data_IF_626216282437
#
_entry.id   IF_626216282437
#
_cell.length_a   1.000
_cell.length_b   1.000
_cell.length_c   1.000
_cell.angle_alpha   90.00
_cell.angle_beta   90.00
_cell.angle_gamma   90.00
#
_symmetry.space_group_name_H-M   'P 1'
#
loop_
_entity.id
_entity.type
_entity.pdbx_description
1 polymer ?
#
# COMPACT_ATOMS: atom_id res chain seq x y z
N UNK A 1 9.49 5.47 10.49
CA UNK A 1 8.01 5.46 9.61
C UNK A 1 6.93 7.06 10.14
N UNK A 2 6.84 7.85 9.16
CA UNK A 2 5.56 8.83 9.15
C UNK A 2 4.67 8.41 8.51
N UNK A 3 3.60 8.54 9.48
CA UNK A 3 1.90 7.74 9.17
C UNK A 3 1.46 9.20 9.53
N UNK A 4 0.55 9.36 8.19
CA UNK A 4 -0.45 10.22 8.48
C UNK A 4 -1.41 10.31 7.17
N UNK A 5 -2.45 10.42 7.05
CA UNK A 5 -3.53 10.57 5.63
C UNK A 5 -3.37 12.42 5.27
N UNK A 6 -2.63 13.12 5.98
CA UNK A 6 -2.27 14.75 5.98
C UNK A 6 -0.93 14.55 5.24
N UNK A 7 -1.13 15.29 4.42
CA UNK A 7 0.31 15.69 3.44
C UNK A 7 1.39 16.88 3.95
N UNK A 8 0.59 17.54 4.60
CA UNK A 8 1.47 18.55 5.60
C UNK A 8 2.44 18.21 6.71
N UNK A 9 1.51 17.42 7.18
CA UNK A 9 2.01 16.05 8.55
C UNK A 9 3.32 15.34 7.85
N UNK A 10 2.98 14.61 6.60
CA UNK A 10 4.14 13.92 6.25
C UNK A 10 5.30 14.67 5.84
N UNK A 11 5.39 16.28 5.49
CA UNK A 11 5.92 16.75 5.13
C UNK A 11 7.10 17.63 5.54
N UNK A 12 5.96 17.65 6.98
CA UNK A 12 6.94 18.21 8.16
C UNK A 12 7.63 17.33 8.97
N UNK A 13 7.16 16.12 8.96
CA UNK A 13 7.62 14.55 9.89
C UNK A 13 9.06 14.24 8.60
N UNK A 14 9.01 14.84 7.17
CA UNK A 14 10.40 14.63 6.59
C UNK A 14 11.34 15.11 6.73
N UNK A 15 10.83 16.67 7.10
CA UNK A 15 12.37 17.12 7.50
C UNK A 15 12.91 17.19 8.88
N UNK A 16 12.03 16.22 9.96
CA UNK A 16 12.74 16.01 10.84
C UNK A 16 13.57 14.49 11.24
N UNK A 17 13.44 13.81 10.20
CA UNK A 17 13.89 12.63 10.00
C UNK A 17 15.30 12.11 9.59
N UNK A 18 16.17 11.68 10.38
CA UNK A 18 17.60 11.61 9.93
C UNK A 18 17.89 10.14 9.68
N UNK A 19 18.46 10.12 8.45
CA UNK A 19 18.33 8.72 7.72
C UNK A 19 17.26 8.37 6.83
N UNK A 20 17.69 6.95 6.26
CA UNK A 20 16.26 6.86 5.56
C UNK A 20 14.73 6.61 5.97
N UNK A 21 14.02 7.72 6.08
CA UNK A 21 12.49 7.30 6.46
C UNK A 21 11.78 6.65 5.72
N UNK A 22 10.65 6.21 6.03
CA UNK A 22 9.20 5.51 5.71
C UNK A 22 8.38 6.24 5.35
N UNK A 23 7.72 7.06 4.38
CA UNK A 23 6.20 7.66 4.56
C UNK A 23 4.90 6.79 4.19
N UNK A 24 4.19 6.33 4.73
CA UNK A 24 3.12 6.09 4.92
C UNK A 24 1.82 6.77 5.03
N UNK A 25 1.26 7.06 3.98
CA UNK A 25 1.58 6.44 1.98
C UNK A 25 0.95 7.92 1.36
N UNK A 26 1.15 7.29 0.26
CA UNK A 26 0.89 7.96 -1.18
C UNK A 26 0.08 6.92 -1.86
N UNK A 27 -0.85 7.60 -2.89
CA UNK A 27 -1.92 6.69 -3.66
C UNK A 27 -2.55 8.21 -4.42
N UNK A 28 -3.16 7.01 -5.56
CA UNK A 28 -3.57 7.94 -6.65
C UNK A 28 -4.72 8.46 -6.89
N UNK A 29 -5.50 8.56 -5.48
CA UNK A 29 -6.91 8.56 -5.16
C UNK A 29 -7.28 10.40 -5.64
N UNK A 30 -5.99 11.25 -5.31
CA UNK A 30 -6.49 12.51 -5.54
C UNK A 30 -6.09 13.20 -6.90
N UNK A 31 -5.56 11.83 -7.76
CA UNK A 31 -4.98 12.05 -8.92
C UNK A 31 -3.98 11.49 -9.17
N UNK A 32 -3.18 11.29 -10.61
CA UNK A 32 -2.13 11.26 -11.20
C UNK A 32 -0.62 12.51 -10.54
N UNK A 33 -1.09 13.89 -10.80
CA UNK A 33 -0.76 14.36 -10.66
C UNK A 33 -0.47 14.98 -9.04
N UNK A 34 -0.77 14.78 -8.29
CA UNK A 34 -1.18 14.88 -6.93
C UNK A 34 0.03 14.04 -6.56
N UNK A 35 0.38 12.39 -6.99
CA UNK A 35 0.74 11.50 -6.83
C UNK A 35 1.97 11.71 -7.03
N UNK A 36 2.47 12.03 -8.19
CA UNK A 36 3.63 12.09 -8.86
C UNK A 36 4.48 12.91 -7.78
N UNK A 37 3.88 15.11 -7.75
CA UNK A 37 4.41 15.84 -6.85
C UNK A 37 4.72 15.47 -5.37
N UNK A 38 3.85 14.46 -5.10
CA UNK A 38 4.39 13.79 -3.16
C UNK A 38 5.63 12.78 -3.66
N UNK A 39 5.19 12.07 -4.99
CA UNK A 39 6.67 11.15 -5.02
C UNK A 39 7.87 12.05 -5.07
N UNK A 40 7.61 13.04 -5.84
CA UNK A 40 9.27 13.94 -6.16
C UNK A 40 9.61 14.26 -5.13
N UNK A 41 8.84 14.84 -3.99
CA UNK A 41 9.29 15.16 -2.75
C UNK A 41 9.78 14.44 -2.19
N UNK A 42 9.22 13.27 -1.53
CA UNK A 42 9.60 11.81 -1.34
C UNK A 42 11.04 11.75 -1.33
N UNK A 43 11.19 11.67 -2.58
CA UNK A 43 12.35 11.11 -3.46
C UNK A 43 13.42 12.02 -2.74
N UNK A 44 13.09 13.24 -3.48
CA UNK A 44 13.90 14.68 -2.57
C UNK A 44 14.45 14.28 -0.79
N UNK A 45 13.71 13.90 -0.52
CA UNK A 45 14.14 13.68 1.16
C UNK A 45 14.88 12.61 1.41
N UNK A 46 15.37 11.90 0.41
CA UNK A 46 16.34 10.22 0.09
C UNK A 46 14.63 9.13 1.08
N UNK A 47 13.47 9.51 0.80
CA UNK A 47 12.77 8.04 1.78
C UNK A 47 12.01 7.41 1.02
N UNK A 48 11.82 5.91 1.66
CA UNK A 48 10.76 5.13 0.84
C UNK A 48 9.42 5.48 0.89
N UNK A 49 8.67 4.97 0.23
CA UNK A 49 7.30 4.78 0.74
C UNK A 49 5.97 4.12 0.29
N UNK A 50 5.39 4.07 1.03
CA UNK A 50 4.16 2.63 0.74
C UNK A 50 2.91 3.51 0.21
N UNK A 51 2.76 2.78 -0.75
CA UNK A 51 2.00 3.13 -2.00
C UNK A 51 0.26 2.09 -1.73
N UNK A 52 -0.62 2.98 -1.19
CA UNK A 52 -1.50 2.33 -1.33
C UNK A 52 -2.29 1.85 -2.93
N UNK A 53 -2.48 0.29 -2.54
CA UNK A 53 -3.53 0.40 -4.04
C UNK A 53 -5.20 1.29 -3.75
N UNK A 54 -4.87 2.13 -4.78
CA UNK A 54 -6.18 3.28 -4.07
C UNK A 54 -6.21 4.27 -5.61
N UNK A 55 -6.83 4.37 -6.47
CA UNK A 55 -7.05 5.22 -7.59
C UNK A 55 -8.32 6.30 -7.43
N UNK A 56 -8.13 7.06 -8.38
CA UNK A 56 -9.36 7.49 -8.50
C UNK A 56 -11.15 7.37 -8.18
N UNK A 57 -11.06 5.86 -8.56
CA UNK A 57 -12.07 5.29 -8.26
C UNK A 57 -12.48 4.46 -6.96
N UNK A 58 -11.56 4.88 -5.97
CA UNK A 58 -11.71 4.25 -4.86
C UNK A 58 -10.37 2.89 -5.18
N UNK A 59 -10.62 2.53 -3.26
CA UNK A 59 -9.58 0.94 -3.24
C UNK A 59 -9.62 -0.02 -4.28
N UNK A 60 -8.86 -0.71 -3.90
CA UNK A 60 -8.77 -1.70 -4.64
C UNK A 60 -9.20 -3.09 -3.70
N UNK A 61 -10.19 -3.84 -4.14
CA UNK A 61 -11.01 -4.79 -3.38
C UNK A 61 -10.58 -6.10 -4.14
N UNK A 62 -10.48 -6.30 -5.05
CA UNK A 62 -10.09 -7.32 -6.06
C UNK A 62 -8.95 -7.86 -6.71
N UNK A 63 -8.92 -9.07 -6.77
CA UNK A 63 -7.43 -8.93 -7.40
C UNK A 63 -6.57 -8.38 -8.34
N UNK A 64 -7.46 -7.78 -9.37
CA UNK A 64 -7.21 -7.90 -10.67
C UNK A 64 -7.27 -5.62 -10.50
N UNK A 65 -8.26 -5.56 -9.84
CA UNK A 65 -8.06 -4.23 -9.04
C UNK A 65 -6.29 -4.03 -8.37
N UNK A 66 -6.27 -4.46 -7.40
CA UNK A 66 -5.18 -4.64 -7.05
C UNK A 66 -3.71 -4.75 -7.89
N UNK A 67 -3.35 -5.81 -8.80
CA UNK A 67 -2.31 -5.27 -9.80
C UNK A 67 -1.89 -4.29 -10.68
N UNK A 68 -3.18 -4.31 -11.22
CA UNK A 68 -3.79 -2.85 -12.29
C UNK A 68 -3.04 -1.24 -11.11
N UNK A 69 -3.49 -1.35 -10.58
CA UNK A 69 -3.27 -0.25 -9.88
C UNK A 69 -1.83 -0.30 -9.58
N UNK A 70 -1.47 -1.36 -8.68
CA UNK A 70 0.13 -0.92 -8.14
C UNK A 70 0.91 -1.23 -9.40
N UNK A 71 0.87 -1.66 -10.28
CA UNK A 71 1.47 -1.61 -11.84
C UNK A 71 1.45 -0.01 -12.64
N UNK A 72 0.19 0.33 -12.87
CA UNK A 72 0.16 1.70 -13.09
C UNK A 72 1.07 2.27 -12.09
N UNK A 73 0.89 2.58 -11.21
CA UNK A 73 1.38 3.36 -10.23
C UNK A 73 3.07 2.95 -10.15
N UNK A 74 3.64 2.11 -10.22
CA UNK A 74 4.47 1.28 -10.09
C UNK A 74 5.47 1.99 -11.68
N UNK A 75 4.95 1.76 -12.45
CA UNK A 75 5.27 2.60 -14.45
C UNK A 75 5.43 3.92 -14.04
N UNK A 76 4.39 4.83 -13.13
CA UNK A 76 4.25 6.19 -13.07
C UNK A 76 5.67 6.38 -12.21
N UNK A 77 6.13 5.83 -10.88
CA UNK A 77 7.28 5.82 -9.93
C UNK A 77 8.24 5.92 -11.17
N UNK A 78 8.86 4.66 -11.10
CA UNK A 78 9.56 4.32 -11.91
C UNK A 78 10.02 5.15 -13.53
N UNK A 79 9.22 4.81 -13.97
CA UNK A 79 9.67 5.73 -15.72
C UNK A 79 9.17 6.90 -15.91
N UNK A 80 8.74 7.88 -15.10
CA UNK A 80 8.17 9.29 -14.92
C UNK A 80 8.82 10.33 -14.15
N UNK A 81 8.52 9.64 -12.56
CA UNK A 81 9.33 10.12 -11.49
C UNK A 81 10.90 9.91 -11.64
N UNK A 82 11.40 8.67 -11.84
CA UNK A 82 12.73 7.85 -11.69
C UNK A 82 12.83 7.64 -9.83
N UNK A 83 11.36 7.44 -8.96
CA UNK A 83 11.59 6.45 -7.90
C UNK A 83 12.33 5.25 -7.87
N UNK A 84 13.37 5.28 -7.40
CA UNK A 84 13.89 3.88 -6.85
C UNK A 84 12.99 2.45 -6.32
N UNK A 85 13.40 1.50 -7.52
CA UNK A 85 11.97 0.26 -7.48
C UNK A 85 12.02 -0.17 -5.91
N UNK A 86 13.54 -0.27 -5.53
CA UNK A 86 13.72 -1.03 -3.86
C UNK A 86 13.20 0.09 -2.80
N UNK A 87 12.78 1.64 -3.27
CA UNK A 87 11.63 2.29 -1.61
C UNK A 87 10.69 2.39 -2.04
N UNK A 88 9.82 1.41 -2.96
CA UNK A 88 8.10 1.43 -3.47
C UNK A 88 8.10 -0.30 -2.02
N UNK A 89 7.18 0.54 -1.38
CA UNK A 89 6.79 -0.62 -0.81
C UNK A 89 5.03 -0.58 -1.09
N UNK A 90 4.71 -1.60 -1.61
CA UNK A 90 2.36 -1.53 -2.11
C UNK A 90 2.25 -2.13 -0.77
N UNK A 91 1.28 -1.59 -0.52
CA UNK A 91 0.00 -1.79 -0.30
C UNK A 91 -1.22 -2.25 -1.04
N UNK A 92 -1.38 -4.12 -1.27
CA UNK A 92 -2.28 -3.93 -2.28
C UNK A 92 -3.43 -4.07 -1.74
N UNK A 93 -3.99 -3.77 -0.55
CA UNK A 93 -4.89 -3.54 0.98
C UNK A 93 -5.79 -4.69 1.01
N UNK A 94 -5.81 -5.07 2.51
CA UNK A 94 -6.14 -6.79 2.88
C UNK A 94 -7.38 -5.22 3.86
N UNK A 95 -8.74 -6.95 3.28
CA UNK A 95 -10.01 -6.33 4.20
C UNK A 95 -10.25 -7.74 5.25
N UNK A 96 -11.10 -7.29 5.85
CA UNK A 96 -12.32 -8.50 7.19
C UNK A 96 -12.80 -9.26 5.86
N UNK A 97 -12.23 -10.79 6.47
CA UNK A 97 -12.86 -11.85 6.03
C UNK A 97 -14.42 -12.15 7.09
N UNK A 98 -15.09 -13.26 7.03
CA UNK A 98 -16.31 -13.59 7.52
C UNK A 98 -16.65 -12.65 8.45
N UNK A 99 -16.95 -11.58 7.42
CA UNK A 99 -18.35 -10.28 7.25
C UNK A 99 -19.58 -10.82 7.42
N UNK A 100 -20.00 -12.20 6.98
CA UNK A 100 -21.06 -12.59 6.37
C UNK A 100 -21.85 -11.89 5.02
N UNK A 101 -21.30 -11.14 4.40
CA UNK A 101 -20.74 -11.06 2.84
C UNK A 101 -20.21 -11.88 2.09
N UNK A 102 -21.18 -12.43 0.98
CA UNK A 102 -20.09 -13.44 0.79
C UNK A 102 -18.94 -12.71 -0.50
N UNK A 103 -18.95 -11.70 -0.89
CA UNK A 103 -18.29 -11.44 -2.02
C UNK A 103 -16.56 -10.85 -1.05
N UNK A 104 -16.43 -10.93 0.22
CA UNK A 104 -15.64 -10.54 1.37
C UNK A 104 -15.01 -11.85 1.41
N UNK A 105 -15.31 -12.94 0.84
CA UNK A 105 -14.43 -14.09 1.49
C UNK A 105 -13.39 -14.15 0.40
N UNK A 106 -13.26 -13.74 -0.23
CA UNK A 106 -11.84 -13.80 -1.74
C UNK A 106 -10.78 -13.13 -1.20
N UNK A 107 -11.05 -12.37 0.14
CA UNK A 107 -10.04 -10.52 0.20
C UNK A 107 -8.75 -11.29 0.58
N UNK A 108 -8.67 -12.21 1.66
CA UNK A 108 -7.27 -12.94 2.10
C UNK A 108 -6.72 -13.51 0.89
N UNK A 109 -7.22 -14.27 0.14
CA UNK A 109 -6.50 -14.95 -1.37
C UNK A 109 -6.16 -13.74 -2.00
N UNK A 110 -7.07 -12.81 -2.54
CA UNK A 110 -6.65 -11.83 -3.72
C UNK A 110 -5.48 -10.95 -2.91
N UNK A 111 -5.41 -10.43 -1.68
CA UNK A 111 -4.24 -10.20 -1.13
C UNK A 111 -3.13 -11.27 -1.32
N UNK A 112 -2.93 -12.06 -0.99
CA UNK A 112 -1.84 -12.86 -0.78
C UNK A 112 -1.45 -13.55 -2.30
N UNK A 113 -2.51 -13.19 -3.60
CA UNK A 113 -1.96 -13.50 -5.04
C UNK A 113 -1.42 -12.36 -5.27
N UNK A 114 -2.23 -11.14 -4.70
CA UNK A 114 -1.47 -10.34 -5.45
C UNK A 114 0.00 -9.64 -5.02
N UNK A 115 0.26 -9.86 -3.80
CA UNK A 115 1.96 -9.81 -3.12
C UNK A 115 2.46 -11.05 -3.68
N UNK A 116 2.02 -12.11 -4.35
CA UNK A 116 2.41 -13.03 -5.14
C UNK A 116 3.04 -12.42 -6.53
N UNK A 117 1.96 -11.66 -7.21
CA UNK A 117 2.02 -11.24 -8.54
C UNK A 117 2.78 -10.03 -8.75
N UNK A 118 2.75 -9.43 -7.55
CA UNK A 118 3.62 -7.65 -7.58
C UNK A 118 4.84 -8.46 -7.71
N UNK A 119 5.80 -9.28 -6.25
CA UNK A 119 7.11 -9.82 -6.22
C UNK A 119 7.51 -10.31 -7.59
N UNK A 120 6.51 -11.05 -8.25
CA UNK A 120 7.55 -11.56 -9.32
C UNK A 120 7.17 -10.51 -10.81
N UNK A 121 6.78 -9.18 -11.09
CA UNK A 121 6.29 -8.67 -11.99
C UNK A 121 6.75 -7.19 -11.87
N UNK A 122 6.86 -6.21 -10.67
CA UNK A 122 7.36 -5.17 -9.89
C UNK A 122 8.82 -5.83 -9.63
N UNK A 123 9.79 -5.60 -10.29
CA UNK A 123 11.11 -5.95 -9.83
C UNK A 123 11.66 -4.96 -8.61
N UNK A 124 12.39 -5.17 -7.61
CA UNK A 124 12.56 -3.96 -6.33
C UNK A 124 11.24 -4.00 -5.44
N UNK A 125 10.28 -3.53 -6.04
CA UNK A 125 9.37 -3.67 -4.93
C UNK A 125 8.97 -4.75 -3.80
N UNK A 126 8.64 -3.73 -2.96
CA UNK A 126 8.12 -4.57 -1.73
C UNK A 126 6.84 -4.77 -1.30
N UNK A 127 6.40 -5.36 -0.31
CA UNK A 127 4.79 -5.33 -0.23
C UNK A 127 4.60 -5.25 1.27
N UNK A 128 3.39 -4.68 2.01
CA UNK A 128 3.21 -4.27 3.17
C UNK A 128 2.08 -4.61 3.32
N UNK A 129 1.49 -4.60 4.29
CA UNK A 129 -0.01 -4.86 4.32
C UNK A 129 -0.47 -4.70 6.15
N UNK A 130 -1.49 -3.54 6.21
CA UNK A 130 -2.33 -3.80 7.42
C UNK A 130 -2.81 -4.92 8.11
N UNK A 131 -2.29 -6.36 8.05
CA UNK A 131 -2.07 -7.87 8.17
C UNK A 131 -3.51 -8.10 9.36
N UNK A 132 -3.77 -7.30 10.31
CA UNK A 132 -4.85 -7.59 11.26
C UNK A 132 -5.80 -7.30 10.82
N UNK A 133 -6.65 -6.61 9.80
CA UNK A 133 -7.67 -5.94 9.35
C UNK A 133 -8.23 -7.52 8.56
N UNK A 134 -7.44 -8.41 8.28
CA UNK A 134 -8.01 -9.73 7.47
C UNK A 134 -9.00 -10.42 9.15
N UNK A 135 -8.25 -10.48 10.01
CA UNK A 135 -9.26 -11.29 11.06
C UNK A 135 -9.85 -10.25 12.31
N UNK A 136 -10.64 -9.00 11.64
CA UNK A 136 -11.35 -7.76 11.83
C UNK A 136 -12.46 -8.27 13.08
N UNK A 137 -13.06 -9.30 12.12
CA UNK A 137 -14.59 -9.96 12.33
C UNK A 137 -14.26 -10.38 13.59
N UNK A 138 -13.05 -10.97 14.22
CA UNK A 138 -13.13 -11.78 15.07
C UNK A 138 -12.23 -10.86 16.32
N UNK A 139 -12.49 -9.81 16.33
CA UNK A 139 -12.14 -8.79 17.73
C UNK A 139 -12.53 -9.00 19.21
N UNK A 140 -11.90 -9.64 20.00
CA UNK A 140 -11.84 -9.86 21.35
C UNK A 140 -11.78 -11.65 21.07
N UNK A 141 -11.47 -12.12 20.13
CA UNK A 141 -11.14 -14.03 20.39
C UNK A 141 -9.73 -14.29 19.78
N UNK A 142 -8.62 -13.89 20.73
CA UNK A 142 -7.30 -13.66 20.08
C UNK A 142 -7.01 -15.13 19.60
N UNK A 143 -7.75 -16.61 20.53
CA UNK A 143 -6.75 -17.68 19.75
C UNK A 143 -7.54 -17.70 18.03
N UNK A 144 -8.53 -17.38 17.93
CA UNK A 144 -9.09 -17.72 16.20
C UNK A 144 -8.18 -16.59 15.49
N UNK A 145 -7.72 -15.12 16.07
CA UNK A 145 -6.97 -14.25 15.80
C UNK A 145 -5.46 -15.23 14.93
N UNK A 146 -4.76 -15.42 16.01
CA UNK A 146 -4.10 -16.14 16.11
C UNK A 146 -4.24 -16.96 14.62
N UNK A 147 -4.91 -17.84 15.28
CA UNK A 147 -4.67 -19.26 13.74
C UNK A 147 -5.11 -18.54 12.45
N UNK A 148 -5.67 -17.63 12.33
CA UNK A 148 -5.82 -16.95 10.95
C UNK A 148 -4.53 -16.21 10.36
N UNK A 149 -3.18 -16.28 11.85
CA UNK A 149 -2.19 -14.76 11.18
C UNK A 149 -1.16 -16.41 11.24
N UNK A 150 -1.51 -17.33 11.60
CA UNK A 150 -0.18 -18.28 11.67
C UNK A 150 -0.37 -19.03 9.95
#
# INVERSE_FOLDING_TARGET
MIDSSKWSVIEAGLRCVQGKGIVNSISMKEGVAEFKRQARLIRRYGAATVVMAFDEQGQADTFQRKIEICERAYNILVDEVGFPAEDIIFDPNIFAIATGIEEHNNYAVDFIEATRWIKHNLPGAKVSGGVSNVSFSFRGNDPVREAIHT
#
